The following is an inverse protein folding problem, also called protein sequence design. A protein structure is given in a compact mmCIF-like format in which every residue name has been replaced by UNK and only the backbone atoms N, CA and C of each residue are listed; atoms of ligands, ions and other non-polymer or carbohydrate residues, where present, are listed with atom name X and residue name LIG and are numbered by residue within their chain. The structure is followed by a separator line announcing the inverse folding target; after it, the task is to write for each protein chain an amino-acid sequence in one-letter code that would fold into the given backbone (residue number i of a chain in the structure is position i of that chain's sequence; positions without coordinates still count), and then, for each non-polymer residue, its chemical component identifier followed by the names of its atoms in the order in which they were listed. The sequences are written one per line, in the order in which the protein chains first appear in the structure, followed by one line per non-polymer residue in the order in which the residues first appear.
data_IF_451870796799
#
_entry.id   IF_451870796799
#
_cell.length_a   1.000
_cell.length_b   1.000
_cell.length_c   1.000
_cell.angle_alpha   90.00
_cell.angle_beta   90.00
_cell.angle_gamma   90.00
#
_symmetry.space_group_name_H-M   'P 1'
#
loop_
_entity.id
_entity.type
_entity.pdbx_description
1 polymer ?
#
# COMPACT_ATOMS: atom_id res chain seq x y z
N UNK A 1 17.51 -3.56 -14.64
CA UNK A 1 17.85 -2.50 -13.69
C UNK A 1 18.20 -1.15 -14.60
N UNK A 2 17.99 -1.38 -15.57
CA UNK A 2 18.25 0.26 -16.65
C UNK A 2 16.99 1.02 -16.76
N UNK A 3 15.89 0.25 -16.87
CA UNK A 3 14.58 1.59 -16.22
C UNK A 3 14.59 2.50 -14.73
N UNK A 4 15.12 1.36 -13.98
CA UNK A 4 15.25 2.02 -12.02
C UNK A 4 16.44 3.05 -12.47
N UNK A 5 17.33 2.97 -13.17
CA UNK A 5 18.86 4.08 -12.74
C UNK A 5 18.06 5.23 -13.83
N UNK A 6 17.48 4.61 -15.32
CA UNK A 6 16.74 6.17 -15.28
C UNK A 6 15.86 6.89 -14.96
N UNK A 7 14.68 6.09 -13.70
CA UNK A 7 13.96 6.65 -12.85
C UNK A 7 14.98 7.76 -11.88
N UNK A 8 15.38 6.66 -11.60
CA UNK A 8 16.79 7.38 -10.48
C UNK A 8 17.32 8.74 -10.90
N UNK A 9 17.96 8.58 -12.26
CA UNK A 9 18.46 9.92 -12.94
C UNK A 9 17.32 11.64 -13.11
N UNK A 10 16.35 10.45 -13.34
CA UNK A 10 14.72 11.77 -13.61
C UNK A 10 14.37 12.48 -12.21
N UNK A 11 14.11 11.16 -11.56
CA UNK A 11 13.74 11.57 -9.82
C UNK A 11 13.91 9.99 -8.83
N UNK A 12 14.66 9.86 -8.09
CA UNK A 12 14.54 9.10 -7.10
C UNK A 12 13.58 8.77 -6.12
N UNK A 13 12.29 9.83 -5.93
CA UNK A 13 11.37 9.34 -5.52
C UNK A 13 10.37 8.44 -6.54
N UNK A 14 10.47 8.43 -7.70
CA UNK A 14 10.05 7.85 -8.87
C UNK A 14 10.53 6.03 -8.63
N UNK A 15 11.13 5.85 -7.97
CA UNK A 15 11.83 4.67 -7.46
C UNK A 15 10.50 3.67 -6.62
N UNK A 16 9.59 4.08 -5.60
CA UNK A 16 8.84 3.84 -5.13
C UNK A 16 7.38 3.53 -5.89
N UNK A 17 6.99 4.19 -6.95
CA UNK A 17 6.04 3.32 -7.81
C UNK A 17 6.80 2.29 -8.54
N UNK A 18 8.12 2.44 -9.06
CA UNK A 18 9.09 1.57 -9.92
C UNK A 18 8.38 -0.24 -8.78
N UNK A 19 8.65 0.00 -7.41
CA UNK A 19 8.42 -1.11 -6.64
C UNK A 19 7.25 -1.47 -6.67
N UNK A 20 6.54 -0.92 -6.34
CA UNK A 20 4.89 -1.16 -6.34
C UNK A 20 4.58 -1.93 -8.02
N UNK A 21 5.10 -1.52 -9.13
CA UNK A 21 5.09 -2.51 -10.33
C UNK A 21 5.28 -3.80 -9.88
N UNK A 22 6.96 -3.74 -9.61
CA UNK A 22 7.72 -5.29 -9.79
C UNK A 22 7.02 -5.91 -8.52
N UNK A 23 6.28 -5.39 -7.68
CA UNK A 23 5.69 -6.55 -6.33
C UNK A 23 4.51 -6.60 -6.61
N UNK A 24 3.92 -6.27 -7.90
CA UNK A 24 2.79 -6.69 -7.94
C UNK A 24 2.69 -7.73 -8.47
N UNK A 25 3.36 -7.87 -9.66
CA UNK A 25 3.10 -9.94 -10.33
C UNK A 25 3.55 -11.13 -9.08
N UNK A 26 4.40 -10.38 -8.32
CA UNK A 26 4.70 -11.18 -7.05
C UNK A 26 3.68 -11.23 -6.20
N UNK A 27 2.88 -10.44 -5.77
CA UNK A 27 1.52 -10.27 -4.84
C UNK A 27 0.49 -11.36 -5.66
N UNK A 28 0.19 -11.21 -6.50
CA UNK A 28 -0.74 -12.04 -7.39
C UNK A 28 -0.66 -13.13 -7.38
N UNK A 29 0.73 -13.65 -7.36
CA UNK A 29 1.18 -15.13 -7.25
C UNK A 29 1.12 -15.82 -5.66
N UNK A 30 1.46 -14.80 -5.03
CA UNK A 30 1.09 -15.51 -3.39
C UNK A 30 -0.46 -15.27 -3.07
N UNK A 31 -1.25 -14.59 -3.59
CA UNK A 31 -2.82 -14.28 -3.02
C UNK A 31 -3.24 -15.56 -3.74
N UNK A 32 -3.27 -15.70 -5.12
CA UNK A 32 -3.89 -16.19 -6.10
C UNK A 32 -3.29 -18.05 -5.43
N UNK A 33 -2.21 -18.30 -5.08
CA UNK A 33 -1.89 -19.60 -4.79
C UNK A 33 -2.75 -20.55 -4.45
N UNK A 34 -3.35 -20.53 -3.22
CA UNK A 34 -4.33 -20.79 -2.29
C UNK A 34 -6.04 -21.22 -3.71
N UNK A 35 -5.89 -20.52 -4.61
CA UNK A 35 -6.67 -20.75 -5.51
C UNK A 35 -6.75 -21.55 -6.54
N UNK A 36 -5.28 -21.43 -7.06
CA UNK A 36 -4.55 -22.07 -8.60
C UNK A 36 -4.21 -23.24 -7.65
N UNK A 37 -3.73 -23.66 -6.62
CA UNK A 37 -3.00 -24.95 -6.06
C UNK A 37 -4.17 -26.15 -6.38
N UNK A 38 -3.43 -27.03 -6.63
CA UNK A 38 -3.83 -28.32 -5.70
C UNK A 38 -4.40 -28.26 -4.11
N UNK A 39 -5.39 -28.86 -3.90
CA UNK A 39 -5.45 -28.96 -2.31
C UNK A 39 -4.21 -29.46 -1.24
N UNK A 40 -3.99 -28.65 -0.71
CA UNK A 40 -2.70 -28.77 0.51
C UNK A 40 -1.43 -28.36 -0.33
N UNK A 41 -1.26 -27.85 -1.93
CA UNK A 41 -0.22 -27.22 -2.25
C UNK A 41 0.25 -25.89 -2.61
N UNK A 42 -1.09 -25.11 -1.94
CA UNK A 42 -0.60 -24.13 -1.58
C UNK A 42 0.60 -23.43 -1.54
N UNK A 43 0.99 -22.15 -1.95
CA UNK A 43 2.35 -21.51 -1.34
C UNK A 43 2.80 -21.56 0.01
N UNK A 44 3.17 -21.57 0.89
CA UNK A 44 3.57 -21.27 2.16
C UNK A 44 3.91 -19.67 2.26
N UNK A 45 3.59 -19.23 3.59
CA UNK A 45 3.95 -18.00 3.98
C UNK A 45 5.33 -17.27 3.91
N UNK A 46 5.16 -16.45 2.85
CA UNK A 46 6.68 -15.53 2.75
C UNK A 46 7.57 -15.12 4.09
N UNK A 47 8.65 -15.62 3.96
CA UNK A 47 9.98 -14.94 5.36
C UNK A 47 10.73 -14.22 4.34
N UNK A 48 11.58 -13.68 4.87
CA UNK A 48 12.52 -13.01 4.38
C UNK A 48 13.60 -14.28 3.76
N UNK A 49 13.64 -15.29 4.19
CA UNK A 49 14.73 -16.43 3.76
C UNK A 49 13.47 -16.81 2.54
N UNK A 50 12.58 -17.22 2.37
CA UNK A 50 11.77 -17.33 1.33
C UNK A 50 11.81 -16.42 -0.05
N UNK A 51 12.04 -15.19 0.26
CA UNK A 51 12.04 -13.90 -0.91
C UNK A 51 13.10 -13.51 -1.31
N UNK A 52 14.47 -13.89 -0.20
CA UNK A 52 15.88 -13.55 -0.27
C UNK A 52 16.60 -15.17 -0.30
N UNK A 53 17.53 -14.83 0.76
CA UNK A 53 18.50 -15.88 1.57
C UNK A 53 18.04 -16.18 3.06
N UNK A 54 18.80 -17.43 3.34
CA UNK A 54 18.57 -17.87 4.67
C UNK A 54 19.44 -16.97 5.73
N UNK A 55 18.47 -16.20 6.64
CA UNK A 55 19.37 -14.91 7.82
C UNK A 55 20.84 -15.18 8.65
N UNK A 56 20.69 -16.94 8.60
CA UNK A 56 21.40 -17.00 8.94
C UNK A 56 22.97 -17.41 8.63
N UNK A 57 23.23 -17.25 7.26
CA UNK A 57 24.55 -17.23 6.02
C UNK A 57 25.25 -15.92 6.77
N UNK A 58 26.35 -16.39 6.85
CA UNK A 58 27.28 -15.31 7.15
C UNK A 58 27.33 -14.66 5.73
N UNK A 59 27.55 -13.00 5.63
CA UNK A 59 27.34 -11.87 5.10
C UNK A 59 28.41 -11.33 4.61
N UNK A 60 28.98 -10.85 5.98
CA UNK A 60 30.47 -10.13 6.15
C UNK A 60 31.74 -11.30 6.26
N UNK A 61 32.87 -10.25 5.72
CA UNK A 61 34.07 -11.03 5.40
C UNK A 61 34.85 -11.47 7.09
N UNK A 62 33.88 -10.66 7.95
CA UNK A 62 34.82 -11.29 9.11
C UNK A 62 33.05 -12.55 10.17
N UNK A 63 32.55 -12.75 9.20
CA UNK A 63 31.78 -13.96 9.41
C UNK A 63 29.96 -13.79 9.98
N UNK A 64 29.94 -12.25 9.96
CA UNK A 64 28.42 -11.67 10.65
C UNK A 64 27.49 -12.42 9.69
N UNK A 65 26.43 -12.98 10.37
CA UNK A 65 25.57 -13.27 9.70
C UNK A 65 24.06 -12.38 9.17
N UNK A 66 23.52 -12.18 8.37
CA UNK A 66 22.64 -11.63 7.71
C UNK A 66 21.23 -11.05 8.55
N UNK A 67 21.03 -11.52 9.53
CA UNK A 67 20.14 -11.68 10.47
C UNK A 67 20.56 -10.67 11.13
N UNK A 68 21.46 -10.37 11.91
CA UNK A 68 22.69 -9.73 12.36
C UNK A 68 22.97 -8.18 12.29
N UNK A 69 22.71 -8.27 10.87
CA UNK A 69 23.27 -7.16 9.81
C UNK A 69 21.79 -6.02 9.61
N UNK A 70 21.53 -6.86 9.16
CA UNK A 70 20.09 -6.02 9.13
C UNK A 70 19.40 -5.29 10.40
N UNK A 71 19.04 -4.35 10.33
CA UNK A 71 18.60 -3.67 11.36
C UNK A 71 17.19 -3.58 11.61
N UNK A 72 16.49 -4.30 12.84
CA UNK A 72 15.20 -4.48 13.42
C UNK A 72 14.73 -3.39 14.21
N UNK A 73 13.91 -2.28 13.36
CA UNK A 73 13.43 -0.97 14.20
C UNK A 73 11.60 -1.15 15.01
N UNK A 74 12.26 -1.99 15.88
CA UNK A 74 10.42 -2.13 16.59
C UNK A 74 9.94 -0.56 17.37
N UNK A 75 10.85 0.35 17.61
CA UNK A 75 10.62 1.55 17.65
C UNK A 75 9.74 2.32 16.63
N UNK A 76 9.61 1.36 15.38
CA UNK A 76 8.78 2.17 13.94
C UNK A 76 7.52 1.71 14.04
N UNK A 77 6.42 2.19 13.43
CA UNK A 77 5.31 1.55 13.15
C UNK A 77 4.98 2.48 11.72
N UNK A 78 4.59 1.66 10.89
CA UNK A 78 4.29 2.00 9.53
C UNK A 78 2.45 1.60 9.03
N UNK A 79 1.46 2.77 8.98
CA UNK A 79 0.69 1.82 8.00
C UNK A 79 0.36 1.93 6.48
N UNK A 80 0.36 0.94 6.39
CA UNK A 80 0.11 0.21 5.26
C UNK A 80 -0.97 0.35 4.29
N UNK A 81 -1.82 0.83 3.25
CA UNK A 81 -2.88 0.79 2.42
C UNK A 81 -3.04 -0.31 1.59
N UNK A 82 -3.72 -1.37 2.54
CA UNK A 82 -3.72 -2.54 1.08
C UNK A 82 -4.17 -2.33 -0.37
N UNK A 83 -5.17 -1.37 -0.94
CA UNK A 83 -5.45 -1.09 -2.16
C UNK A 83 -4.08 -0.60 -3.15
N UNK A 84 -2.87 0.10 -2.42
CA UNK A 84 -1.90 0.45 -3.16
C UNK A 84 -0.13 0.33 -3.03
N UNK A 85 -0.19 0.22 -1.51
CA UNK A 85 1.15 -0.34 -0.73
C UNK A 85 1.55 -1.96 -0.95
N UNK A 86 2.46 -2.63 -1.45
CA UNK A 86 3.04 -4.16 -1.71
C UNK A 86 2.75 -4.59 -0.05
N UNK A 87 1.84 -5.93 -0.09
CA UNK A 87 1.77 -6.46 0.80
C UNK A 87 1.68 -8.06 0.61
N UNK A 88 2.19 -8.47 0.85
CA UNK A 88 2.55 -10.54 0.40
C UNK A 88 1.82 -11.11 1.35
N UNK A 89 0.56 -11.09 1.25
CA UNK A 89 -0.27 -12.01 1.65
C UNK A 89 -0.25 -13.37 1.10
N UNK A 90 0.06 -14.31 1.78
CA UNK A 90 -0.01 -15.82 1.33
C UNK A 90 -0.94 -16.95 2.04
N UNK A 91 -2.45 -16.73 1.29
CA UNK A 91 -3.71 -17.49 1.75
C UNK A 91 -3.09 -19.18 1.45
N UNK A 92 -3.05 -20.07 2.53
CA UNK A 92 -2.54 -21.34 2.45
C UNK A 92 -4.39 -22.13 2.44
N UNK A 93 -5.16 -21.26 2.88
CA UNK A 93 -6.42 -22.32 2.36
C UNK A 93 -7.18 -21.95 1.94
N UNK A 94 -8.06 -22.54 0.47
CA UNK A 94 -8.87 -22.19 0.06
C UNK A 94 -10.12 -21.51 0.31
N UNK A 95 -10.22 -22.64 1.11
CA UNK A 95 -12.00 -22.51 1.79
C UNK A 95 -12.25 -20.92 2.55
N UNK A 96 -10.79 -20.46 3.36
CA UNK A 96 -11.10 -19.38 4.02
C UNK A 96 -10.87 -18.13 3.38
N UNK A 97 -9.99 -18.71 2.53
CA UNK A 97 -9.71 -18.02 1.43
C UNK A 97 -11.51 -17.20 0.92
N UNK A 98 -11.78 -17.93 -0.17
CA UNK A 98 -13.25 -18.00 -0.45
C UNK A 98 -14.20 -17.36 0.22
N UNK A 99 -14.05 -17.67 1.71
CA UNK A 99 -15.15 -17.51 2.83
C UNK A 99 -14.66 -15.95 3.14
N UNK A 100 -13.09 -15.37 3.26
CA UNK A 100 -12.96 -14.19 3.66
C UNK A 100 -13.00 -13.32 2.66
N UNK A 101 -13.08 -13.38 1.28
CA UNK A 101 -13.30 -13.02 -0.28
C UNK A 101 -14.79 -12.37 -0.59
N UNK A 102 -15.87 -13.67 0.26
CA UNK A 102 -17.17 -13.31 0.24
C UNK A 102 -17.31 -12.34 1.37
N UNK A 103 -17.03 -12.87 2.45
CA UNK A 103 -17.83 -12.11 3.46
C UNK A 103 -17.13 -11.03 3.76
N UNK A 104 -15.77 -10.68 3.84
CA UNK A 104 -14.79 -9.01 4.13
C UNK A 104 -14.86 -8.40 3.34
N UNK A 105 -15.68 -7.18 3.54
CA UNK A 105 -15.03 -5.79 2.69
C UNK A 105 -16.61 -4.97 2.80
N UNK A 106 -16.19 -4.10 2.69
CA UNK A 106 -17.68 -2.50 1.99
C UNK A 106 -18.58 -3.53 1.55
N UNK A 107 -20.45 -3.42 2.18
CA UNK A 107 -21.12 -4.23 1.79
C UNK A 107 -21.03 -5.81 1.46
N UNK A 108 -20.36 -5.96 2.75
CA UNK A 108 -20.69 -7.69 2.77
C UNK A 108 -20.62 -8.30 4.31
N UNK A 109 -21.91 -9.11 4.06
CA UNK A 109 -21.54 -10.33 5.39
C UNK A 109 -21.07 -9.71 6.93
N UNK A 110 -19.51 -9.21 6.17
CA UNK A 110 -19.11 -9.11 8.27
C UNK A 110 -18.33 -7.38 8.00
N UNK A 111 -19.08 -6.10 6.97
CA UNK A 111 -18.34 -5.36 6.72
C UNK A 111 -17.44 -4.74 6.32
N UNK A 112 -17.22 -3.51 6.45
CA UNK A 112 -15.86 -3.15 6.31
C UNK A 112 -14.95 -3.56 6.59
N UNK A 113 -13.38 -3.97 5.89
CA UNK A 113 -12.25 -4.59 6.43
C UNK A 113 -11.48 -3.35 7.77
N UNK A 114 -11.49 -4.34 8.60
CA UNK A 114 -10.43 -3.21 9.89
C UNK A 114 -9.69 -4.65 10.37
N UNK A 115 -8.82 -3.64 10.57
CA UNK A 115 -7.15 -4.09 11.57
C UNK A 115 -7.81 -5.10 12.82
N UNK A 116 -7.27 -6.10 13.06
CA UNK A 116 -7.75 -6.85 14.30
C UNK A 116 -6.21 -7.42 14.87
N UNK A 117 -6.31 -7.90 16.20
CA UNK A 117 -5.24 -8.70 17.02
C UNK A 117 -4.43 -9.97 16.02
N UNK A 118 -5.20 -10.32 15.17
CA UNK A 118 -4.50 -11.45 14.35
C UNK A 118 -3.66 -11.01 12.90
N UNK A 119 -3.80 -9.64 12.18
CA UNK A 119 -3.49 -8.96 11.83
C UNK A 119 -1.69 -8.61 11.87
N UNK A 120 -0.72 -9.38 11.64
CA UNK A 120 0.55 -9.53 11.78
C UNK A 120 1.58 -8.89 10.83
N UNK A 121 2.09 -8.07 10.22
CA UNK A 121 3.11 -7.47 9.59
C UNK A 121 4.56 -7.04 9.87
N UNK A 122 5.47 -7.68 8.96
CA UNK A 122 6.86 -6.95 9.64
C UNK A 122 7.20 -6.33 7.89
N UNK A 123 7.35 -4.84 7.92
CA UNK A 123 7.85 -3.89 6.85
C UNK A 123 9.34 -4.02 6.34
N UNK A 124 9.66 -4.31 4.84
CA UNK A 124 11.32 -4.29 4.46
C UNK A 124 11.21 -2.56 3.81
N UNK A 125 12.01 -2.26 4.43
CA UNK A 125 12.78 -1.06 4.21
C UNK A 125 14.73 -1.02 3.79
N UNK A 126 14.79 -0.35 2.54
CA UNK A 126 13.65 0.25 1.98
C UNK A 126 13.03 0.63 0.85
N UNK A 127 12.40 -0.84 0.47
CA UNK A 127 11.74 -0.81 -0.85
C UNK A 127 10.01 -1.12 -0.78
N UNK A 128 9.80 -0.79 1.53
CA UNK A 128 7.91 -1.08 1.62
C UNK A 128 7.55 -1.92 1.09
N UNK A 129 7.82 -3.15 0.93
CA UNK A 129 7.31 -4.35 1.00
C UNK A 129 6.63 -4.90 2.45
N UNK A 130 5.67 -5.23 2.97
CA UNK A 130 4.89 -6.29 3.59
C UNK A 130 5.02 -7.35 3.62
N UNK A 131 5.76 -8.09 4.80
CA UNK A 131 5.15 -9.60 4.85
C UNK A 131 4.02 -9.62 5.71
N UNK A 132 3.31 -10.85 5.18
CA UNK A 132 2.15 -11.10 6.41
C UNK A 132 2.65 -12.16 7.26
N UNK A 133 2.95 -12.11 8.19
CA UNK A 133 3.02 -12.78 9.64
C UNK A 133 1.73 -13.48 10.10
N UNK A 134 1.07 -13.00 10.04
CA UNK A 134 -0.96 -13.31 10.81
C UNK A 134 -2.10 -12.48 9.76
N UNK A 135 -2.96 -13.24 9.87
CA UNK A 135 -4.24 -12.64 8.82
C UNK A 135 -3.94 -12.54 7.50
N UNK A 136 -3.36 -13.43 7.01
CA UNK A 136 -3.03 -13.43 5.33
C UNK A 136 -4.12 -14.01 4.70
N UNK A 137 -5.55 -14.34 5.16
CA UNK A 137 -6.57 -14.93 4.31
C UNK A 137 -7.61 -13.25 4.41
N UNK A 138 -7.82 -12.30 5.92
CA UNK A 138 -8.25 -11.34 5.72
C UNK A 138 -7.83 -9.74 5.51
N UNK A 139 -6.21 -10.13 4.55
CA UNK A 139 -5.48 -9.06 4.16
C UNK A 139 -5.81 -9.40 2.79
N UNK A 140 -5.67 -10.61 2.16
CA UNK A 140 -5.80 -10.76 0.67
C UNK A 140 -6.92 -10.43 0.54
N UNK A 141 -8.36 -10.25 1.35
CA UNK A 141 -9.54 -9.55 0.95
C UNK A 141 -9.74 -8.28 0.93
N UNK A 142 -8.85 -7.91 1.65
CA UNK A 142 -9.06 -6.10 1.76
C UNK A 142 -7.77 -5.94 0.77
N UNK A 143 -6.52 -6.31 0.22
CA UNK A 143 -5.69 -6.19 -0.84
C UNK A 143 -6.80 -6.60 -1.75
N UNK A 144 -7.82 -7.27 -2.38
CA UNK A 144 -8.47 -7.07 -3.75
C UNK A 144 -9.82 -6.94 -3.65
N UNK A 145 -10.00 -6.18 -2.48
CA UNK A 145 -11.37 -5.05 -2.50
C UNK A 145 -10.77 -3.82 -2.44
N UNK A 146 -9.47 -3.31 -2.73
CA UNK A 146 -8.86 -1.84 -2.60
C UNK A 146 -8.66 -1.49 -1.22
N UNK A 147 -9.22 -1.91 -0.09
CA UNK A 147 -10.10 -1.37 0.97
C UNK A 147 -9.03 -1.37 2.17
N UNK A 148 -8.97 -0.78 3.81
CA UNK A 148 -8.16 -1.34 4.85
C UNK A 148 -6.75 -0.78 4.42
N UNK A 149 -6.15 -0.43 6.12
CA UNK A 149 -5.06 -0.41 6.37
C UNK A 149 -4.43 -1.58 7.43
N UNK A 150 -3.39 -1.49 7.03
CA UNK A 150 -2.73 -2.67 8.09
C UNK A 150 -1.49 -2.01 9.13
N UNK A 151 -1.00 -2.01 9.73
CA UNK A 151 0.12 -1.27 10.79
C UNK A 151 0.93 -2.41 11.10
N UNK A 152 2.29 -1.96 10.33
CA UNK A 152 3.03 -2.80 10.65
C UNK A 152 3.61 -3.53 12.30
N UNK A 153 3.81 -4.33 12.86
CA UNK A 153 4.38 -5.13 13.97
C UNK A 153 5.34 -4.92 14.13
N UNK A 154 6.66 -5.39 13.19
CA UNK A 154 7.88 -4.93 12.90
C UNK A 154 8.15 -4.68 11.92
N UNK A 155 9.82 -3.63 11.92
CA UNK A 155 10.42 -3.06 10.59
C UNK A 155 11.86 -3.70 10.45
N UNK A 156 12.07 -4.04 9.34
CA UNK A 156 13.30 -4.87 8.55
C UNK A 156 14.03 -3.45 7.84
N UNK A 157 15.23 -2.66 8.19
CA UNK A 157 15.92 -2.11 7.51
C UNK A 157 17.25 -2.94 6.64
N UNK A 158 16.70 -3.03 5.50
CA UNK A 158 17.72 -3.56 4.46
C UNK A 158 19.19 -3.50 4.30
N UNK A 159 18.95 -1.65 4.16
CA UNK A 159 20.01 -1.00 3.74
C UNK A 159 21.39 -1.59 4.17
N UNK A 160 21.88 -2.02 5.47
CA UNK A 160 23.27 -2.78 5.84
C UNK A 160 23.48 -3.78 4.85
N UNK A 161 22.45 -4.54 4.60
CA UNK A 161 22.95 -5.76 3.61
C UNK A 161 23.46 -5.30 2.35
N UNK A 162 23.11 -3.96 1.77
CA UNK A 162 23.35 -4.10 0.57
C UNK A 162 25.14 -3.81 0.30
N UNK A 163 25.66 -3.39 1.34
CA UNK A 163 27.55 -3.36 1.33
C UNK A 163 27.89 -4.95 0.82
N UNK A 164 27.06 -6.39 1.43
CA UNK A 164 27.28 -7.54 1.53
C UNK A 164 27.30 -8.48 0.54
N UNK A 165 25.75 -8.02 -0.09
CA UNK A 165 25.40 -9.03 -0.95
C UNK A 165 24.45 -8.42 -2.15
N UNK A 166 24.27 -8.60 -3.30
CA UNK A 166 23.86 -8.49 -4.37
C UNK A 166 22.81 -9.78 -5.02
N UNK A 167 22.28 -9.35 -6.12
CA UNK A 167 21.60 -9.79 -6.92
C UNK A 167 22.28 -9.90 -8.21
N UNK A 168 22.68 -10.92 -9.23
CA UNK A 168 23.07 -10.77 -10.39
C UNK A 168 22.02 -10.91 -11.82
N UNK A 169 21.00 -10.54 -11.09
CA UNK A 169 19.91 -10.87 -12.15
C UNK A 169 19.07 -12.95 -12.34
N UNK A 170 20.00 -13.60 -11.54
CA UNK A 170 19.46 -15.00 -11.47
C UNK A 170 19.35 -15.70 -10.05
N UNK A 171 20.69 -14.81 -8.91
CA UNK A 171 21.11 -15.20 -7.72
C UNK A 171 21.39 -14.44 -6.73
N UNK A 172 21.09 -14.32 -5.62
CA UNK A 172 21.97 -13.88 -4.36
C UNK A 172 23.22 -13.89 -4.30
N UNK A 173 24.27 -13.14 -4.46
CA UNK A 173 25.87 -13.37 -4.26
C UNK A 173 26.38 -12.67 -3.04
N UNK A 174 26.90 -13.35 -2.43
CA UNK A 174 27.73 -12.38 -1.26
C UNK A 174 29.25 -12.15 -1.87
N UNK A 175 28.90 -10.46 -1.95
CA UNK A 175 29.74 -9.53 -3.29
C UNK A 175 31.38 -9.58 -2.39
N UNK A 176 32.30 -10.19 -1.24
CA UNK A 176 33.26 -10.02 -0.70
C UNK A 176 33.92 -11.25 -1.59
N UNK A 177 33.34 -12.20 -1.81
CA UNK A 177 34.41 -13.60 -2.56
C UNK A 177 33.39 -14.27 -3.34
N UNK A 178 32.67 -13.79 -3.86
CA UNK A 178 31.37 -14.46 -4.58
C UNK A 178 30.29 -15.72 -4.44
N UNK A 179 30.51 -15.85 -3.02
CA UNK A 179 29.35 -17.17 -2.60
C UNK A 179 28.12 -16.98 -2.72
N UNK A 180 27.42 -18.16 -3.27
CA UNK A 180 25.85 -18.62 -3.63
C UNK A 180 25.06 -18.41 -2.71
N UNK A 181 24.41 -17.60 -1.77
CA UNK A 181 23.47 -17.26 -0.48
C UNK A 181 22.28 -18.54 -1.47
N UNK A 182 21.71 -17.90 -2.44
CA UNK A 182 20.39 -18.46 -3.04
C UNK A 182 19.71 -18.69 -4.70
N UNK A 183 19.26 -18.85 -5.12
CA UNK A 183 18.21 -18.85 -6.13
C UNK A 183 17.04 -18.83 -6.12
N UNK A 184 16.32 -17.20 -5.59
CA UNK A 184 14.55 -17.18 -5.56
C UNK A 184 14.16 -17.93 -6.66
N UNK A 185 13.08 -18.52 -6.44
CA UNK A 185 11.67 -19.54 -7.33
C UNK A 185 11.45 -17.86 -8.08
N UNK A 186 10.92 -16.74 -7.39
CA UNK A 186 10.48 -15.71 -7.88
C UNK A 186 11.78 -14.96 -8.38
N UNK A 187 11.66 -14.18 -9.68
CA UNK A 187 12.78 -12.93 -10.25
C UNK A 187 12.68 -11.73 -9.05
N UNK A 188 11.37 -11.30 -9.01
CA UNK A 188 10.88 -10.16 -8.30
C UNK A 188 11.32 -9.87 -7.19
N UNK A 189 11.74 -10.73 -5.76
CA UNK A 189 12.30 -10.45 -5.10
C UNK A 189 13.90 -9.93 -5.21
N UNK A 190 14.60 -10.78 -6.42
CA UNK A 190 16.06 -9.91 -6.45
C UNK A 190 15.46 -8.94 -7.17
N UNK A 191 14.98 -8.45 -7.79
CA UNK A 191 14.96 -6.72 -8.46
C UNK A 191 14.32 -6.06 -7.54
N UNK A 192 13.85 -6.32 -6.32
CA UNK A 192 13.05 -5.65 -5.20
C UNK A 192 14.33 -5.22 -4.46
N UNK A 193 15.34 -5.85 -4.35
CA UNK A 193 16.66 -6.06 -3.37
C UNK A 193 17.38 -4.68 -3.83
N UNK A 194 17.61 -5.06 -5.33
CA UNK A 194 18.54 -4.52 -6.12
C UNK A 194 18.32 -2.74 -6.33
N UNK A 195 16.75 -2.75 -6.82
CA UNK A 195 16.05 -1.39 -6.65
C UNK A 195 15.83 -0.66 -4.83
N UNK A 196 15.98 -1.41 -4.35
CA UNK A 196 16.27 -1.47 -2.97
C UNK A 196 17.75 -0.45 -2.70
N UNK A 197 18.71 -1.18 -2.76
CA UNK A 197 20.08 -0.58 -2.74
C UNK A 197 19.70 0.67 -3.80
N UNK A 198 19.35 1.22 -4.61
CA UNK A 198 19.83 2.22 -5.28
C UNK A 198 18.50 3.26 -4.87
N UNK A 199 17.64 2.64 -4.20
CA UNK A 199 16.91 3.49 -3.35
C UNK A 199 17.31 4.43 -2.22
N UNK A 200 18.52 3.51 -1.56
CA UNK A 200 19.53 3.53 -0.39
C UNK A 200 20.44 4.66 -0.51
N UNK A 201 21.16 4.32 -1.99
CA UNK A 201 21.84 5.30 -2.42
C UNK A 201 21.50 6.83 -2.06
N UNK A 202 20.06 6.79 -3.20
CA UNK A 202 19.52 7.81 -3.05
C UNK A 202 19.14 8.67 -1.87
N UNK A 203 18.94 7.99 -0.67
CA UNK A 203 18.55 8.55 0.55
C UNK A 203 16.67 8.51 0.42
N UNK A 204 16.35 7.54 -0.02
CA UNK A 204 14.99 7.37 -0.62
C UNK A 204 14.61 6.08 0.20
N UNK A 205 13.20 6.02 0.39
CA UNK A 205 12.70 4.90 1.10
C UNK A 205 11.43 4.91 0.66
N UNK A 206 10.39 3.62 0.95
CA UNK A 206 9.25 3.70 0.76
C UNK A 206 8.26 4.75 1.37
N UNK A 207 7.10 5.16 1.20
CA UNK A 207 6.23 6.39 1.46
C UNK A 207 5.60 6.01 2.21
N UNK A 208 5.91 4.73 3.30
CA UNK A 208 4.62 4.03 4.24
C UNK A 208 4.73 5.08 5.00
N UNK A 209 3.22 5.62 5.27
CA UNK A 209 3.36 6.65 6.72
C UNK A 209 3.80 6.32 7.99
N UNK A 210 4.89 7.26 8.57
CA UNK A 210 5.40 6.79 10.08
C UNK A 210 3.67 7.07 10.96
N UNK A 211 3.88 5.92 11.23
CA UNK A 211 1.96 6.14 12.30
C UNK A 211 3.12 6.31 14.00
N UNK A 212 2.83 7.63 14.26
CA UNK A 212 2.59 7.70 15.87
C UNK A 212 1.40 6.82 16.95
N UNK A 213 2.20 5.86 17.52
CA UNK A 213 0.76 5.07 18.40
C UNK A 213 0.14 6.01 19.26
N UNK A 214 0.34 7.13 19.52
CA UNK A 214 0.16 8.12 20.32
C UNK A 214 -0.89 9.20 19.89
N UNK A 215 -0.90 9.28 19.08
CA UNK A 215 -1.66 9.98 18.14
C UNK A 215 -3.01 9.44 17.48
N UNK A 216 -4.06 8.80 18.24
CA UNK A 216 -5.43 8.55 18.03
C UNK A 216 -5.74 9.63 17.44
N UNK A 217 -6.10 9.94 15.93
CA UNK A 217 -6.72 10.79 15.54
C UNK A 217 -8.38 10.38 15.05
N UNK A 218 -9.35 10.92 15.59
CA UNK A 218 -10.80 9.81 14.88
C UNK A 218 -11.10 9.28 14.00
N UNK A 219 -11.63 7.79 14.05
CA UNK A 219 -11.51 7.38 13.41
C UNK A 219 -12.26 7.76 12.15
N UNK A 220 -13.62 8.82 12.25
CA UNK A 220 -14.65 9.01 11.45
C UNK A 220 -13.96 10.06 10.27
N UNK A 221 -12.66 9.99 9.99
CA UNK A 221 -12.25 10.61 8.98
C UNK A 221 -11.37 9.63 8.20
N UNK A 222 -10.92 8.71 8.25
CA UNK A 222 -10.37 7.53 8.08
C UNK A 222 -10.67 6.33 7.46
N UNK A 223 -11.72 6.09 7.11
CA UNK A 223 -12.29 5.51 6.26
C UNK A 223 -13.64 5.72 5.17
N UNK A 224 -12.87 5.14 3.72
CA UNK A 224 -14.25 5.41 2.82
C UNK A 224 -13.28 6.03 1.42
N UNK A 225 -13.75 5.48 0.36
CA UNK A 225 -13.47 6.18 -0.85
C UNK A 225 -13.78 7.28 -1.21
N UNK A 226 -13.31 8.69 -0.85
CA UNK A 226 -13.67 9.90 -0.53
C UNK A 226 -12.65 10.17 -1.73
N UNK A 227 -13.08 11.01 -2.44
CA UNK A 227 -12.85 11.57 -3.64
C UNK A 227 -13.91 12.85 -3.75
N UNK A 228 -12.70 13.98 -4.26
CA UNK A 228 -13.33 15.43 -4.52
C UNK A 228 -13.53 15.46 -6.32
N UNK A 229 -14.84 15.63 -6.81
CA UNK A 229 -14.78 15.93 -8.00
C UNK A 229 -14.59 17.37 -8.21
N UNK A 230 -13.68 17.77 -8.93
CA UNK A 230 -13.19 18.96 -9.29
C UNK A 230 -14.34 19.58 -10.46
N UNK A 231 -14.85 20.76 -10.16
CA UNK A 231 -16.05 21.61 -10.61
C UNK A 231 -15.21 22.73 -11.36
N UNK A 232 -14.64 23.35 -12.50
CA UNK A 232 -14.44 24.47 -12.86
C UNK A 232 -15.56 25.01 -13.60
N UNK A 233 -15.91 26.25 -12.76
CA UNK A 233 -17.06 27.10 -13.53
C UNK A 233 -18.28 26.91 -13.71
N UNK A 234 -18.63 25.71 -12.96
CA UNK A 234 -19.69 24.71 -12.54
C UNK A 234 -20.04 23.31 -13.65
N UNK A 235 -18.35 22.84 -14.44
CA UNK A 235 -18.68 22.27 -15.29
C UNK A 235 -17.26 21.19 -14.70
N UNK A 236 -17.72 19.81 -14.89
CA UNK A 236 -17.24 18.55 -14.71
C UNK A 236 -15.71 18.40 -15.06
N UNK A 237 -14.66 18.81 -14.67
CA UNK A 237 -13.34 18.43 -14.96
C UNK A 237 -12.93 17.42 -15.70
N UNK A 238 -13.79 16.14 -15.28
CA UNK A 238 -13.50 15.01 -15.33
C UNK A 238 -12.69 14.20 -14.67
N UNK A 239 -12.18 15.10 -13.47
CA UNK A 239 -10.86 14.45 -12.57
C UNK A 239 -11.24 14.92 -11.05
N UNK A 240 -10.86 13.94 -10.47
CA UNK A 240 -11.13 13.82 -8.61
C UNK A 240 -10.10 13.92 -8.03
N UNK A 241 -10.00 14.49 -6.74
CA UNK A 241 -8.91 14.93 -5.54
C UNK A 241 -8.89 13.93 -4.48
N UNK A 242 -7.94 12.95 -4.12
CA UNK A 242 -8.70 12.30 -2.63
C UNK A 242 -8.25 13.36 -1.96
N UNK A 243 -9.13 12.70 -0.11
CA UNK A 243 -8.51 13.79 0.78
C UNK A 243 -7.52 14.51 0.63
N UNK A 244 -6.28 14.05 0.85
CA UNK A 244 -5.01 14.85 0.93
C UNK A 244 -5.06 15.38 -0.40
N UNK A 245 -5.50 15.39 -1.36
CA UNK A 245 -5.14 16.03 -2.73
C UNK A 245 -6.22 17.56 -2.52
N UNK A 246 -7.18 17.55 -2.16
CA UNK A 246 -7.68 18.19 -1.72
C UNK A 246 -7.81 19.54 -0.67
N UNK A 247 -7.11 18.65 0.76
CA UNK A 247 -6.27 19.73 1.70
C UNK A 247 -4.93 20.23 0.88
N UNK A 248 -3.91 19.90 0.11
CA UNK A 248 -3.43 20.57 -0.53
C UNK A 248 -3.56 22.04 -1.19
N UNK A 249 -4.86 21.86 -1.62
CA UNK A 249 -4.83 23.12 -2.68
C UNK A 249 -5.85 24.00 -2.15
N UNK A 250 -6.62 23.13 -1.28
CA UNK A 250 -7.16 24.68 0.16
C UNK A 250 -5.90 25.35 0.72
N UNK A 251 -4.47 24.46 1.34
CA UNK A 251 -3.83 25.55 1.71
C UNK A 251 -3.15 25.95 0.55
N UNK A 252 -2.99 25.65 -0.46
CA UNK A 252 -2.72 27.02 -1.59
C UNK A 252 -3.55 28.35 -1.58
N UNK A 253 -5.03 27.67 -1.76
CA UNK A 253 -5.80 28.97 -1.79
C UNK A 253 -5.51 29.88 -0.60
N UNK A 254 -5.00 29.43 0.16
CA UNK A 254 -4.60 30.12 1.61
C UNK A 254 -5.69 29.66 2.77
N UNK A 255 -6.36 28.79 2.60
CA UNK A 255 -7.40 28.64 4.31
C UNK A 255 -6.17 27.84 4.93
N UNK A 256 -7.02 27.91 6.42
CA UNK A 256 -6.53 27.02 7.40
C UNK A 256 -7.24 25.99 7.75
N UNK A 257 -6.84 24.96 7.85
CA UNK A 257 -6.83 24.03 8.02
C UNK A 257 -7.93 23.52 9.31
N UNK A 258 -8.78 22.77 9.38
CA UNK A 258 -10.30 23.10 10.10
C UNK A 258 -10.79 24.09 10.29
N UNK A 259 -10.51 25.26 9.79
CA UNK A 259 -11.45 26.82 9.76
C UNK A 259 -12.78 26.13 9.43
N UNK A 260 -14.15 26.87 9.33
CA UNK A 260 -15.04 26.73 9.27
C UNK A 260 -15.64 26.96 7.54
N UNK A 261 -14.15 27.63 7.03
CA UNK A 261 -14.25 27.73 5.48
C UNK A 261 -13.80 26.73 5.03
N UNK A 262 -12.38 26.55 5.50
CA UNK A 262 -12.05 25.01 5.02
C UNK A 262 -13.40 23.60 5.02
N UNK A 263 -14.17 23.62 6.00
CA UNK A 263 -14.99 22.83 6.16
C UNK A 263 -16.53 22.88 4.75
N UNK A 264 -16.54 23.97 4.55
CA UNK A 264 -17.60 24.76 3.64
C UNK A 264 -17.23 24.47 2.71
N UNK A 265 -15.59 24.56 1.99
CA UNK A 265 -15.41 23.89 0.93
C UNK A 265 -15.42 22.48 0.50
N UNK A 266 -14.98 22.07 1.27
CA UNK A 266 -15.29 20.57 1.19
C UNK A 266 -16.34 19.82 1.05
N UNK A 267 -17.09 20.30 1.94
CA UNK A 267 -18.68 20.11 2.05
C UNK A 267 -19.08 20.27 0.65
N UNK A 268 -18.84 20.98 -0.45
CA UNK A 268 -19.76 22.07 -1.31
C UNK A 268 -20.40 22.70 -0.84
N UNK A 269 -20.18 23.32 0.22
CA UNK A 269 -21.11 25.02 0.66
C UNK A 269 -20.28 25.67 0.24
N UNK A 270 -18.94 26.51 -0.52
CA UNK A 270 -18.21 27.15 -0.95
C UNK A 270 -17.30 26.62 -2.07
N UNK A 271 -17.07 27.89 -2.90
CA UNK A 271 -15.86 27.44 -3.35
C UNK A 271 -14.46 28.49 -3.76
N UNK A 272 -13.66 27.90 -4.36
CA UNK A 272 -12.27 28.34 -4.44
C UNK A 272 -12.62 29.18 -5.39
N UNK A 273 -11.61 30.48 -5.71
CA UNK A 273 -11.31 31.32 -6.68
C UNK A 273 -10.22 31.49 -7.44
N UNK A 274 -9.65 31.40 -8.66
CA UNK A 274 -8.39 30.78 -8.98
C UNK A 274 -8.09 31.86 -10.40
N UNK A 275 -7.27 32.74 -10.88
CA UNK A 275 -7.22 33.25 -12.12
C UNK A 275 -6.05 31.89 -12.67
N UNK A 276 -6.98 32.31 -14.50
CA UNK A 276 -6.17 31.09 -15.39
C UNK A 276 -5.63 31.89 -15.92
N UNK A 277 -4.65 30.94 -17.35
CA UNK A 277 -3.45 31.98 -17.64
C UNK A 277 -4.11 32.75 -18.58
N UNK A 278 -5.24 32.84 -18.95
CA UNK A 278 -5.78 34.53 -19.52
C UNK A 278 -5.77 35.67 -18.61
N UNK A 279 -5.98 35.29 -17.20
CA UNK A 279 -6.15 36.37 -16.52
C UNK A 279 -8.01 36.15 -16.11
N UNK A 280 -8.58 35.70 -16.82
CA UNK A 280 -9.82 35.25 -16.04
C UNK A 280 -10.15 34.77 -14.84
N UNK A 281 -11.04 35.13 -13.95
CA UNK A 281 -11.43 34.44 -12.82
C UNK A 281 -12.19 33.46 -13.21
N UNK A 282 -11.86 32.02 -12.47
CA UNK A 282 -12.68 30.81 -12.33
C UNK A 282 -12.76 30.37 -11.13
N UNK A 283 -14.03 29.30 -10.91
CA UNK A 283 -14.51 29.21 -9.81
C UNK A 283 -14.26 27.62 -9.74
N UNK A 284 -13.31 27.54 -8.68
CA UNK A 284 -13.72 25.97 -8.44
C UNK A 284 -13.97 25.25 -7.36
N UNK A 285 -15.05 24.24 -7.50
CA UNK A 285 -15.92 23.74 -6.75
C UNK A 285 -15.54 22.43 -6.30
N UNK A 286 -15.33 21.49 -4.99
CA UNK A 286 -15.09 20.68 -4.37
C UNK A 286 -16.49 19.93 -4.46
N UNK A 287 -17.09 18.62 -5.21
CA UNK A 287 -17.88 17.64 -4.59
C UNK A 287 -17.60 16.35 -4.46
N UNK A 288 -18.22 16.47 -3.05
CA UNK A 288 -17.78 14.79 -2.32
C UNK A 288 -18.86 14.25 -3.13
N UNK A 289 -17.53 13.05 -3.48
CA UNK A 289 -18.11 11.90 -4.36
C UNK A 289 -17.74 11.19 -3.85
N UNK A 290 -18.14 9.96 -2.86
CA UNK A 290 -17.69 8.06 -2.58
C UNK A 290 -17.69 8.22 -4.55
N UNK A 291 -16.70 6.98 -4.54
CA UNK A 291 -17.03 6.48 -5.72
C UNK A 291 -17.85 5.22 -5.85
N UNK A 292 -19.06 5.63 -6.02
CA UNK A 292 -20.41 5.07 -6.08
C UNK A 292 -20.66 3.46 -6.87
N UNK A 293 -20.73 2.27 -6.91
CA UNK A 293 -20.89 1.54 -7.48
C UNK A 293 -21.84 1.69 -8.32
N UNK A 294 -22.21 1.38 -9.51
CA UNK A 294 -22.86 1.04 -10.29
C UNK A 294 -23.19 0.27 -10.01
N UNK A 295 -25.00 0.11 -9.63
CA UNK A 295 -25.51 -1.22 -9.29
C UNK A 295 -27.02 -1.37 -10.52
N UNK A 296 -27.10 -2.32 -11.10
CA UNK A 296 -28.31 -2.69 -12.02
C UNK A 296 -29.94 -2.68 -11.71
N UNK A 297 -29.50 -2.71 -10.53
CA UNK A 297 -31.10 -2.97 -9.76
C UNK A 297 -31.19 -1.86 -8.67
N UNK A 298 -32.42 -1.21 -7.75
CA UNK A 298 -32.52 -0.64 -7.17
C UNK A 298 -32.74 -1.40 -5.84
N UNK A 299 -33.24 -3.38 -5.83
CA UNK A 299 -33.00 -3.53 -4.79
C UNK A 299 -31.50 -3.89 -4.35
N UNK A 300 -30.14 -3.81 -4.50
CA UNK A 300 -29.03 -3.70 -4.32
C UNK A 300 -29.07 -2.44 -3.51
N UNK A 301 -29.44 -1.47 -3.82
CA UNK A 301 -29.19 0.03 -2.96
C UNK A 301 -29.44 -0.03 -1.73
N UNK A 302 -31.10 -0.69 -1.10
CA UNK A 302 -31.76 -1.09 -0.55
C UNK A 302 -30.43 -1.87 0.70
N UNK A 303 -30.18 -3.06 0.37
CA UNK A 303 -29.61 -4.18 0.75
C UNK A 303 -28.31 -4.05 1.79
N UNK A 304 -27.64 -2.50 0.67
CA UNK A 304 -26.24 -2.28 1.32
C UNK A 304 -26.26 -0.47 2.46
N UNK A 305 -28.01 -0.04 2.51
CA UNK A 305 -27.96 0.81 3.24
C UNK A 305 -29.57 0.51 4.04
N UNK A 306 -28.91 0.16 5.36
CA UNK A 306 -29.85 -0.41 6.42
C UNK A 306 -30.57 0.94 7.15
N UNK A 307 -30.15 2.17 6.46
CA UNK A 307 -31.48 2.90 7.33
C UNK A 307 -32.45 3.54 6.29
N UNK A 308 -32.50 2.41 5.31
CA UNK A 308 -33.54 2.86 4.19
C UNK A 308 -34.12 2.11 4.02
N UNK A 309 -35.94 1.92 4.69
CA UNK A 309 -36.64 1.16 5.00
C UNK A 309 -37.19 0.93 3.03
N UNK A 310 -37.44 0.12 2.59
CA UNK A 310 -37.94 -0.05 0.84
C UNK A 310 -39.66 0.05 1.33
N UNK A 311 -39.52 -0.12 2.46
CA UNK A 311 -41.69 0.51 2.40
C UNK A 311 -41.72 2.09 2.60
N UNK A 312 -40.64 3.15 3.10
CA UNK A 312 -40.99 4.27 3.26
C UNK A 312 -41.01 4.79 1.96
N UNK A 313 -42.10 5.51 1.59
CA UNK A 313 -42.62 6.19 -0.04
C UNK A 313 -41.77 7.89 0.23
#
# INVERSE_FOLDING_TARGET
MELAQDIANIDPVGLQTLIRLVAAPLQAKTITSAALATPHHARQADSFSCLFFQGSLPVTPDGVRADKVSIRRPDRCFKLRLGTDPVLATPWHRDRLANAIATIGFGKRQGAWVEDENHRISLLLPIGVGIVLGGNHSIAAGIANGEGFVTSADVQDLSPLYPYVRYDGLSFLRIHDGTLLSQPVDEEPGMLFEIGRLMAKHGVSAGAEWHDPSADTDPSLSGGDIYYKVLINGQDAGVALTPSGAALELRRAGLQEGSAQWSKVLHGDSALFRSNHLGNQETIEFRWSMRRRVVDDLKFVYGVMPWVDPDDD
#
